data_IF_060748686362
#
_entry.id   IF_060748686362
#
_cell.length_a   1.000
_cell.length_b   1.000
_cell.length_c   1.000
_cell.angle_alpha   90.00
_cell.angle_beta   90.00
_cell.angle_gamma   90.00
#
_symmetry.space_group_name_H-M   'P 1'
#
loop_
_entity.id
_entity.type
_entity.pdbx_description
1 polymer ?
#
# COMPACT_ATOMS: atom_id res chain seq x y z
N UNK A 1 -4.43 2.27 -2.42
CA UNK A 1 -3.40 2.78 -2.70
C UNK A 1 -3.38 3.98 -3.52
N UNK A 2 -2.14 4.41 -3.59
CA UNK A 2 -2.04 6.12 -4.44
C UNK A 2 -0.84 5.71 -5.97
N UNK A 3 -1.43 6.56 -7.29
CA UNK A 3 -0.43 6.04 -8.22
C UNK A 3 0.36 7.49 -7.93
N UNK A 4 1.36 7.55 -8.29
CA UNK A 4 2.09 8.69 -7.23
C UNK A 4 3.80 8.91 -8.72
N UNK A 5 3.64 9.61 -8.99
CA UNK A 5 5.20 10.12 -9.27
C UNK A 5 6.15 9.96 -8.86
N UNK A 6 6.41 10.35 -7.09
CA UNK A 6 6.87 10.09 -6.27
C UNK A 6 6.44 9.90 -5.01
N UNK A 7 6.97 9.22 -3.99
CA UNK A 7 6.34 9.12 -2.84
C UNK A 7 7.74 8.66 -1.59
N UNK A 8 8.01 9.00 -0.60
CA UNK A 8 9.01 9.05 0.06
C UNK A 8 8.27 8.35 2.02
N UNK A 9 9.35 8.19 2.66
CA UNK A 9 8.83 7.85 4.57
C UNK A 9 9.85 8.17 5.03
N UNK A 10 9.80 9.19 6.09
CA UNK A 10 10.71 9.43 6.43
C UNK A 10 10.40 9.98 8.27
N UNK A 11 11.14 9.36 8.89
CA UNK A 11 11.17 8.60 10.46
C UNK A 11 12.07 9.42 11.05
N UNK A 12 12.09 9.95 12.21
CA UNK A 12 13.46 11.00 13.41
C UNK A 12 13.77 11.61 12.31
N UNK A 13 13.34 12.34 10.91
CA UNK A 13 14.26 13.33 10.42
C UNK A 13 14.92 11.98 9.45
N UNK A 14 14.78 10.86 9.17
CA UNK A 14 15.76 10.20 8.09
C UNK A 14 14.55 9.85 7.14
N UNK A 15 15.12 9.87 5.85
CA UNK A 15 14.54 8.97 4.75
C UNK A 15 14.69 7.50 4.63
N UNK A 16 13.92 6.55 5.30
CA UNK A 16 13.89 5.01 5.46
C UNK A 16 13.63 5.03 4.24
N UNK A 17 13.09 5.25 3.09
CA UNK A 17 12.29 5.00 1.49
C UNK A 17 11.44 5.56 1.30
N UNK A 18 12.26 5.52 -0.33
CA UNK A 18 11.79 6.62 -0.94
C UNK A 18 11.24 6.04 -2.86
N UNK A 19 10.66 6.02 -3.39
CA UNK A 19 10.20 5.61 -4.87
C UNK A 19 9.83 6.69 -6.08
N UNK A 20 10.29 6.58 -7.06
CA UNK A 20 10.02 7.40 -8.55
C UNK A 20 8.20 6.94 -8.41
N UNK A 21 8.27 7.15 -9.94
CA UNK A 21 6.72 6.84 -10.42
C UNK A 21 6.79 5.22 -10.48
N UNK A 22 5.33 4.63 -9.90
CA UNK A 22 4.80 3.64 -9.20
C UNK A 22 3.56 4.03 -8.48
N UNK A 23 3.36 2.87 -6.88
CA UNK A 23 2.40 3.37 -6.54
C UNK A 23 3.50 3.34 -5.09
N UNK A 24 1.97 4.39 -3.99
CA UNK A 24 2.18 3.67 -2.80
C UNK A 24 0.80 3.25 -2.14
N UNK A 25 1.45 1.69 -1.64
CA UNK A 25 0.77 1.41 -1.20
C UNK A 25 0.25 1.13 0.74
N UNK A 26 -1.06 2.02 1.33
CA UNK A 26 -1.17 1.92 2.18
C UNK A 26 -2.25 0.59 3.22
N UNK A 27 -1.61 0.08 3.60
CA UNK A 27 -2.05 -1.71 3.75
C UNK A 27 -2.36 -1.70 4.95
N UNK A 28 -3.59 -2.22 5.35
CA UNK A 28 -3.99 -2.73 6.57
C UNK A 28 -4.50 -4.15 6.91
N UNK A 29 -3.68 -4.38 7.90
CA UNK A 29 -4.35 -5.84 8.01
C UNK A 29 -5.73 -6.47 9.05
N UNK A 30 -6.75 -6.74 8.89
CA UNK A 30 -7.71 -7.14 10.23
C UNK A 30 -7.45 -8.00 10.72
N UNK A 31 -9.01 -8.32 11.15
CA UNK A 31 -8.81 -9.61 12.06
C UNK A 31 -9.18 -10.66 11.15
N UNK A 32 -8.36 -11.69 11.16
CA UNK A 32 -8.58 -12.95 10.23
C UNK A 32 -8.02 -12.90 8.97
N UNK A 33 -7.26 -11.91 8.85
CA UNK A 33 -6.69 -11.93 7.62
C UNK A 33 -4.92 -13.09 7.83
N UNK A 34 -4.92 -13.90 6.76
CA UNK A 34 -4.02 -14.51 6.46
C UNK A 34 -3.11 -14.71 5.30
N UNK A 35 -1.85 -15.21 5.02
CA UNK A 35 -1.23 -14.95 3.95
C UNK A 35 -2.10 -15.36 2.48
N UNK A 36 -3.62 -16.32 2.38
CA UNK A 36 -4.14 -15.81 1.75
C UNK A 36 -4.80 -14.70 0.82
N UNK A 37 -5.07 -13.47 1.68
CA UNK A 37 -5.77 -12.39 1.74
C UNK A 37 -4.50 -11.22 1.23
N UNK A 38 -3.18 -11.55 1.43
CA UNK A 38 -2.18 -11.01 0.99
C UNK A 38 -1.75 -11.41 -0.58
N UNK A 39 -1.66 -12.75 -0.94
CA UNK A 39 -1.73 -13.09 -2.18
C UNK A 39 -2.31 -13.07 -2.63
N UNK A 40 -3.81 -12.26 -2.79
CA UNK A 40 -5.07 -12.12 -3.16
C UNK A 40 -4.98 -10.77 -3.69
N UNK A 41 -4.57 -10.02 -2.55
CA UNK A 41 -4.34 -8.44 -2.39
C UNK A 41 -3.52 -8.01 -3.44
N UNK A 42 -2.41 -8.59 -3.10
CA UNK A 42 -0.90 -8.75 -4.33
C UNK A 42 -1.50 -8.76 -5.63
N UNK A 43 -1.80 -9.68 -5.73
CA UNK A 43 -2.43 -10.53 -7.15
C UNK A 43 -2.83 -9.35 -7.84
N UNK A 44 -4.24 -8.91 -7.13
CA UNK A 44 -5.13 -8.03 -7.38
C UNK A 44 -4.19 -6.71 -7.99
N UNK A 45 -3.32 -6.30 -7.20
CA UNK A 45 -2.95 -4.47 -7.13
C UNK A 45 -2.03 -4.70 -8.70
N UNK A 46 -1.29 -5.52 -8.71
CA UNK A 46 -0.18 -5.78 -9.36
C UNK A 46 -0.81 -6.01 -10.75
N UNK A 47 -1.57 -6.39 -11.17
CA UNK A 47 -2.44 -6.87 -12.29
C UNK A 47 -3.17 -5.53 -13.25
N UNK A 48 -3.46 -4.41 -12.02
CA UNK A 48 -4.58 -3.40 -12.37
C UNK A 48 -4.21 -2.51 -13.29
N UNK A 49 -4.52 -2.34 -14.51
CA UNK A 49 -4.05 -1.60 -15.43
C UNK A 49 -4.60 0.05 -15.48
N UNK A 50 -4.34 0.38 -14.85
CA UNK A 50 -4.52 1.73 -14.48
C UNK A 50 -3.41 3.44 -14.79
N UNK A 51 -2.00 2.49 -15.11
CA UNK A 51 -1.37 3.47 -16.29
C UNK A 51 -1.55 3.74 -17.56
N UNK A 52 -1.20 5.16 -18.10
CA UNK A 52 -1.54 5.20 -19.18
C UNK A 52 -0.53 5.07 -20.08
N UNK A 53 -1.22 4.54 -21.08
CA UNK A 53 -0.49 3.91 -22.78
C UNK A 53 -0.32 5.13 -23.08
N UNK A 54 0.46 4.70 -24.44
CA UNK A 54 1.10 5.97 -25.43
C UNK A 54 -0.79 7.07 -26.20
N UNK A 55 -1.45 6.39 -25.57
CA UNK A 55 -2.87 7.24 -26.17
C UNK A 55 -3.22 7.47 -24.85
N UNK A 56 -2.56 7.80 -23.92
CA UNK A 56 -3.11 8.49 -23.03
C UNK A 56 -4.57 7.79 -21.99
N UNK A 57 -4.99 6.40 -22.74
CA UNK A 57 -5.67 5.48 -22.00
C UNK A 57 -5.33 4.88 -20.90
N UNK A 58 -5.92 4.64 -19.53
CA UNK A 58 -5.44 3.95 -18.23
C UNK A 58 -5.42 2.21 -18.81
N UNK A 59 -4.66 1.67 -19.41
CA UNK A 59 -4.31 0.54 -20.09
C UNK A 59 -3.16 -0.70 -19.64
N UNK A 60 -2.44 0.09 -18.58
CA UNK A 60 -1.13 -0.55 -18.61
C UNK A 60 -0.46 -1.12 -17.09
N UNK A 61 -0.83 -1.81 -17.05
CA UNK A 61 -0.17 -3.38 -15.30
C UNK A 61 1.21 -2.14 -14.87
N UNK A 62 1.00 -1.77 -13.67
CA UNK A 62 2.48 -1.76 -13.25
C UNK A 62 4.21 -1.91 -13.96
N UNK A 63 3.78 -3.96 -14.20
CA UNK A 63 5.20 -4.17 -14.74
C UNK A 63 5.63 -3.38 -16.51
N UNK A 64 4.55 -3.20 -17.19
CA UNK A 64 4.39 -2.12 -17.90
C UNK A 64 5.14 -0.96 -18.20
N UNK A 65 5.36 -0.30 -17.24
CA UNK A 65 5.66 1.19 -17.06
C UNK A 65 6.64 0.82 -16.12
N UNK A 66 7.65 -0.55 -15.78
CA UNK A 66 8.35 -0.47 -14.65
C UNK A 66 8.35 0.05 -13.44
N UNK A 67 7.28 0.20 -13.03
CA UNK A 67 6.72 0.93 -11.28
C UNK A 67 7.54 0.36 -10.46
N UNK A 68 7.36 1.18 -8.79
CA UNK A 68 7.63 1.05 -8.12
C UNK A 68 6.93 1.35 -7.45
N UNK A 69 7.63 0.62 -6.02
CA UNK A 69 6.16 0.23 -4.89
C UNK A 69 6.78 0.65 -3.89
N UNK A 70 6.25 1.55 -3.01
CA UNK A 70 6.35 1.82 -1.61
C UNK A 70 5.24 1.34 -1.06
N UNK A 71 5.67 0.67 0.40
CA UNK A 71 4.38 -0.33 1.20
C UNK A 71 4.68 0.61 2.43
N UNK A 72 3.32 1.11 2.68
CA UNK A 72 3.52 1.65 4.62
C UNK A 72 2.09 0.97 5.15
N UNK A 73 2.76 0.08 6.47
CA UNK A 73 1.28 -0.64 7.30
C UNK A 73 0.69 0.74 7.76
N UNK A 74 -0.86 0.63 7.60
CA UNK A 74 -1.36 1.85 7.75
C UNK A 74 -2.99 1.03 8.62
N UNK A 75 -2.87 0.81 9.90
CA UNK A 75 -3.96 -0.03 11.02
C UNK A 75 -5.20 0.95 10.69
N UNK A 76 -5.18 2.38 10.80
CA UNK A 76 -5.68 3.50 10.56
C UNK A 76 -7.17 3.32 9.75
N UNK A 77 -6.69 2.47 8.42
CA UNK A 77 -7.57 2.22 7.52
C UNK A 77 -8.45 1.71 8.36
N UNK A 78 -8.91 0.92 9.15
CA UNK A 78 -9.79 -0.18 9.79
C UNK A 78 -10.46 0.84 11.37
N UNK A 79 -10.31 2.27 10.78
CA UNK A 79 -10.81 3.38 11.66
C UNK A 79 -12.66 3.04 11.65
N UNK A 80 -13.14 2.88 12.71
CA UNK A 80 -14.76 3.30 13.02
C UNK A 80 -14.97 4.06 13.50
N UNK A 81 -15.43 5.14 12.57
CA UNK A 81 -15.95 6.47 12.75
C UNK A 81 -17.73 6.61 13.28
N UNK A 82 -18.37 5.46 13.33
CA UNK A 82 -19.56 5.39 13.23
C UNK A 82 -20.71 6.15 14.78
N UNK A 83 -19.32 5.54 15.85
CA UNK A 83 -19.98 6.21 17.23
C UNK A 83 -19.00 7.25 17.53
N UNK A 84 -19.87 8.40 18.37
CA UNK A 84 -18.61 9.58 18.69
C UNK A 84 -18.06 10.02 18.10
N UNK A 85 -16.97 11.34 18.47
CA UNK A 85 -15.72 11.84 17.80
C UNK A 85 -14.53 11.16 17.92
N UNK A 86 -14.32 9.77 19.05
CA UNK A 86 -13.12 9.53 18.75
C UNK A 86 -12.90 8.06 17.41
N UNK A 87 -12.55 7.50 16.55
CA UNK A 87 -12.43 6.78 15.94
C UNK A 87 -11.98 5.27 17.03
N UNK A 88 -12.71 4.14 16.90
CA UNK A 88 -12.59 3.16 17.19
C UNK A 88 -11.98 2.19 16.32
N UNK A 89 -10.65 1.96 16.41
CA UNK A 89 -9.45 0.94 15.75
C UNK A 89 -9.48 -0.99 16.11
N UNK A 90 -10.77 -1.62 16.83
CA UNK A 90 -10.74 -2.80 16.98
C UNK A 90 -10.71 -3.39 16.36
N UNK A 91 -11.33 -3.01 15.10
CA UNK A 91 -11.48 -4.10 13.61
C UNK A 91 -9.87 -4.27 12.86
N UNK A 92 -8.84 -3.52 13.64
CA UNK A 92 -7.76 -3.72 13.02
C UNK A 92 -6.85 -4.95 13.61
N UNK A 93 -6.11 -5.80 12.89
CA UNK A 93 -5.31 -6.82 13.51
C UNK A 93 -4.60 -6.36 14.78
N UNK A 94 -3.85 -7.90 15.37
CA UNK A 94 -3.46 -7.50 16.27
C UNK A 94 -1.86 -6.97 15.95
N UNK A 95 -1.18 -6.62 16.80
CA UNK A 95 -0.10 -5.97 15.86
C UNK A 95 1.34 -6.84 15.82
N UNK A 96 1.43 -7.83 16.57
CA UNK A 96 2.58 -9.18 15.89
C UNK A 96 2.01 -10.13 14.27
N UNK A 97 0.67 -9.77 14.63
CA UNK A 97 0.21 -10.88 13.17
C UNK A 97 0.41 -9.67 12.11
N UNK A 98 -0.35 -8.62 12.45
CA UNK A 98 -0.39 -7.20 11.41
C UNK A 98 1.05 -7.55 10.61
N UNK A 99 2.34 -7.26 11.69
CA UNK A 99 3.63 -6.97 10.95
C UNK A 99 3.82 -8.13 10.28
N UNK A 100 3.97 -9.54 10.65
CA UNK A 100 3.85 -10.73 10.26
C UNK A 100 3.29 -10.58 8.81
N UNK A 101 1.83 -10.29 8.67
CA UNK A 101 1.43 -10.17 6.87
C UNK A 101 1.84 -9.18 6.04
N UNK A 102 2.61 -8.16 7.17
CA UNK A 102 2.81 -6.45 6.36
C UNK A 102 4.05 -7.25 5.47
N UNK A 103 4.89 -8.10 6.27
CA UNK A 103 6.29 -8.87 6.18
C UNK A 103 6.20 -9.61 4.83
N UNK A 104 5.62 -10.27 4.86
CA UNK A 104 4.84 -11.62 4.30
C UNK A 104 4.54 -10.48 2.85
N UNK A 105 3.31 -9.54 2.49
CA UNK A 105 3.25 -9.01 1.59
C UNK A 105 4.11 -8.21 0.65
N UNK A 106 5.35 -7.71 1.61
CA UNK A 106 6.29 -7.08 1.49
C UNK A 106 7.28 -8.15 0.14
N UNK A 107 7.99 -9.74 1.21
CA UNK A 107 8.12 -10.94 -0.16
C UNK A 107 7.61 -10.71 -1.54
N UNK A 108 6.00 -10.85 -1.41
CA UNK A 108 5.02 -11.10 -2.65
C UNK A 108 5.56 -9.20 -3.66
N UNK A 109 5.96 -8.68 -3.11
CA UNK A 109 5.98 -7.67 -4.26
C UNK A 109 7.40 -7.84 -4.94
N UNK A 110 8.67 -7.91 -3.76
CA UNK A 110 9.50 -7.58 -4.17
C UNK A 110 10.00 -9.00 -5.01
N UNK A 111 9.09 -9.94 -5.38
CA UNK A 111 9.21 -11.25 -6.37
C UNK A 111 9.04 -10.36 -7.93
N UNK A 112 8.17 -9.65 -7.88
CA UNK A 112 7.64 -8.56 -9.15
C UNK A 112 7.94 -7.72 -9.39
N UNK A 113 8.86 -6.72 -8.45
CA UNK A 113 9.14 -5.41 -8.62
C UNK A 113 10.72 -5.50 -8.38
N UNK A 114 11.65 -4.52 -8.65
CA UNK A 114 12.86 -4.00 -8.90
C UNK A 114 13.58 -3.21 -7.76
N UNK A 115 12.48 -2.21 -7.68
CA UNK A 115 12.72 -1.44 -6.62
C UNK A 115 11.26 -1.58 -5.79
N UNK A 116 11.34 -1.83 -4.44
CA UNK A 116 10.44 -1.84 -3.69
C UNK A 116 11.62 -1.20 -2.15
N UNK A 117 10.37 -0.05 -1.59
CA UNK A 117 10.79 0.26 -0.98
C UNK A 117 9.71 0.40 0.42
N UNK A 118 9.64 0.45 1.50
CA UNK A 118 8.98 0.38 2.84
C UNK A 118 9.52 1.33 3.87
N UNK A 119 8.09 1.52 4.81
CA UNK A 119 7.97 2.13 6.08
C UNK A 119 8.88 1.42 7.19
N UNK A 120 8.95 1.81 8.84
CA UNK A 120 8.97 0.95 9.59
C UNK A 120 7.83 0.93 10.60
N UNK A 121 6.89 -0.48 10.29
CA UNK A 121 5.63 -0.80 11.41
C UNK A 121 6.46 -0.25 12.53
N UNK A 122 4.81 0.14 12.77
CA UNK A 122 4.64 0.72 14.08
C UNK A 122 5.43 2.01 14.58
N UNK A 123 6.14 2.50 13.63
CA UNK A 123 7.43 3.78 13.93
C UNK A 123 6.04 5.18 13.57
N UNK A 124 6.25 6.35 14.10
CA UNK A 124 5.54 7.76 13.78
C UNK A 124 6.61 7.78 12.55
N UNK A 125 5.76 7.73 10.93
CA UNK A 125 6.31 7.89 9.87
C UNK A 125 5.61 9.54 9.24
N UNK A 126 6.39 9.95 8.37
CA UNK A 126 5.84 11.27 7.84
C UNK A 126 5.98 11.00 6.25
N UNK A 127 4.89 10.70 5.26
CA UNK A 127 4.84 10.16 3.85
C UNK A 127 4.24 11.58 3.22
N UNK A 128 5.00 11.44 2.48
CA UNK A 128 5.08 12.69 1.21
C UNK A 128 4.99 11.82 -0.25
N UNK A 129 3.94 12.27 -1.15
CA UNK A 129 3.71 11.62 -2.30
C UNK A 129 3.30 12.95 -2.94
N UNK A 130 2.84 12.58 -4.32
CA UNK A 130 2.70 13.35 -5.42
C UNK A 130 1.40 12.10 -6.38
N UNK A 131 0.57 12.20 -5.82
CA UNK A 131 -0.90 11.56 -6.70
C UNK A 131 -0.74 12.02 -7.78
N UNK A 132 -0.59 11.48 -8.56
CA UNK A 132 -0.25 11.60 -10.44
C UNK A 132 -2.13 11.05 -10.50
N UNK A 133 -2.54 12.22 -11.03
CA UNK A 133 -3.83 12.55 -11.23
C UNK A 133 -5.07 13.21 -10.79
N UNK A 134 -5.04 13.22 -9.65
CA UNK A 134 -4.82 12.60 -8.65
C UNK A 134 -5.60 11.04 -8.70
N UNK A 135 -5.13 9.82 -8.57
CA UNK A 135 -5.77 8.33 -8.50
C UNK A 135 -5.31 7.56 -7.15
N UNK A 136 -6.41 7.36 -6.84
CA UNK A 136 -6.63 6.35 -5.49
C UNK A 136 -7.38 5.17 -5.76
N UNK A 137 -7.09 3.80 -5.38
CA UNK A 137 -8.03 2.97 -5.31
C UNK A 137 -7.74 2.58 -3.71
N UNK A 138 -9.48 1.98 -3.49
CA UNK A 138 -9.60 1.35 -1.98
C UNK A 138 -9.65 0.19 -2.75
N UNK A 139 -8.83 -1.23 -2.47
CA UNK A 139 -8.98 -2.36 -2.23
C UNK A 139 -9.36 -3.51 -1.23
N UNK A 140 -10.17 -3.91 -0.80
CA UNK A 140 -10.58 -4.37 0.04
C UNK A 140 -10.69 -6.05 -0.20
N UNK A 141 -10.12 -7.54 0.03
CA UNK A 141 -10.14 -8.25 -0.03
C UNK A 141 -11.52 -9.28 0.41
N UNK A 142 -12.17 -8.47 1.18
CA UNK A 142 -13.23 -9.56 1.45
C UNK A 142 -14.58 -9.11 -0.09
N UNK A 143 -13.89 -7.85 -1.01
CA UNK A 143 -14.79 -7.95 -2.09
C UNK A 143 -14.28 -8.06 -3.52
N UNK A 144 -13.16 -8.65 -3.66
CA UNK A 144 -12.22 -9.46 -4.09
C UNK A 144 -12.55 -11.12 -4.74
#
# INVERSE_FOLDING_TARGET
MQRVLNAGVTVDGECVGRIGRGYLVLLGVGHGDTRAEADKLWGKLRGLRINEDENGKTNLALADVDGEVLVVSQFTLFADCRHGRRPSFTDAGAPDVANELYEYFLTLVREDVEHVAHGIFGADMKVDLVNDGPFTIVLDTDDL
#
